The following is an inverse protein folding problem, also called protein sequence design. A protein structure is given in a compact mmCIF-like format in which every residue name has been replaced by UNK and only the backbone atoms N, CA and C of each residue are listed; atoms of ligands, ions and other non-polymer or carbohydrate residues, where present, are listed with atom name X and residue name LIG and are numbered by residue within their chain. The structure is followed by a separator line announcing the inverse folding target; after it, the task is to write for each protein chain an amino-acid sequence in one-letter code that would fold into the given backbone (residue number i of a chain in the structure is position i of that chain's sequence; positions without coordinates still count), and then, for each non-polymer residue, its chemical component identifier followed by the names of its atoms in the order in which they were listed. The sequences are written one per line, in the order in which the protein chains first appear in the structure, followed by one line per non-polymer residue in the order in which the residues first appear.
data_IF_973127339532
#
_entry.id   IF_973127339532
#
_cell.length_a   1.000
_cell.length_b   1.000
_cell.length_c   1.000
_cell.angle_alpha   90.00
_cell.angle_beta   90.00
_cell.angle_gamma   90.00
#
_symmetry.space_group_name_H-M   'P 1'
#
loop_
_entity.id
_entity.type
_entity.pdbx_description
1 polymer ?
#
# COMPACT_ATOMS: atom_id res chain seq x y z
N UNK A 1 10.73 4.37 -5.62
CA UNK A 1 9.67 4.57 -6.00
C UNK A 1 8.70 4.53 -4.49
N UNK A 2 8.73 4.98 -3.33
CA UNK A 2 8.67 4.54 -2.71
C UNK A 2 7.42 5.65 -2.25
N UNK A 3 5.88 4.74 -2.70
CA UNK A 3 5.17 6.02 -3.08
C UNK A 3 4.60 6.60 -1.10
N UNK A 4 4.39 7.63 -0.89
CA UNK A 4 4.42 8.39 0.06
C UNK A 4 3.22 7.86 1.17
N UNK A 5 3.56 6.70 1.73
CA UNK A 5 2.62 5.76 2.92
C UNK A 5 2.86 7.06 4.15
N UNK A 6 3.69 8.07 4.00
CA UNK A 6 3.28 8.95 5.11
C UNK A 6 1.81 9.80 5.23
N UNK A 7 1.16 9.94 4.14
CA UNK A 7 -0.35 10.60 3.94
C UNK A 7 -1.54 10.01 4.08
N UNK A 8 -1.12 8.87 4.57
CA UNK A 8 -2.24 8.05 4.84
C UNK A 8 -2.64 8.05 6.56
N UNK A 9 -3.71 7.84 6.55
CA UNK A 9 -4.65 8.31 8.25
C UNK A 9 -5.02 7.25 8.38
N UNK A 10 -4.80 6.62 9.38
CA UNK A 10 -5.52 4.95 10.13
C UNK A 10 -7.01 5.20 10.21
N UNK A 11 -7.68 4.93 9.32
CA UNK A 11 -9.24 5.20 9.98
C UNK A 11 -9.99 6.32 9.05
N UNK A 12 -10.75 5.42 7.80
CA UNK A 12 -11.54 6.39 6.97
C UNK A 12 -11.31 6.45 5.48
N UNK A 13 -10.02 6.45 5.21
CA UNK A 13 -9.25 6.62 3.93
C UNK A 13 -7.88 6.46 3.95
N UNK A 14 -7.53 5.61 3.39
CA UNK A 14 -5.85 5.79 3.15
C UNK A 14 -5.50 6.17 1.71
N UNK A 15 -5.81 7.71 1.19
CA UNK A 15 -5.94 8.04 0.08
C UNK A 15 -4.70 8.48 -0.30
N UNK A 16 -3.84 7.31 -1.68
CA UNK A 16 -2.82 7.55 -1.83
C UNK A 16 -3.28 9.26 -2.52
N UNK A 17 -1.79 9.68 -2.76
CA UNK A 17 -1.78 11.38 -3.05
C UNK A 17 -1.54 11.19 -5.08
N UNK A 18 -2.14 12.08 -5.36
CA UNK A 18 -3.12 12.52 -6.55
C UNK A 18 -1.82 12.16 -7.92
N UNK A 19 -0.64 12.29 -7.59
CA UNK A 19 0.35 12.45 -8.47
C UNK A 19 0.93 11.03 -8.57
N UNK A 20 0.87 9.98 -7.50
CA UNK A 20 1.17 8.58 -7.90
C UNK A 20 -0.35 8.11 -8.24
N UNK A 21 -1.17 8.29 -8.05
CA UNK A 21 -2.63 7.81 -8.78
C UNK A 21 -1.91 7.95 -10.47
N UNK A 22 -2.31 9.05 -10.63
CA UNK A 22 -2.03 10.08 -12.09
C UNK A 22 -0.51 9.12 -12.59
N UNK A 23 0.85 9.05 -12.07
CA UNK A 23 2.04 8.13 -12.60
C UNK A 23 1.72 6.68 -12.89
N UNK A 24 0.98 5.96 -11.98
CA UNK A 24 0.11 4.82 -12.21
C UNK A 24 -0.78 4.52 -13.34
N UNK A 25 -1.92 5.69 -13.55
CA UNK A 25 -2.86 5.87 -14.76
C UNK A 25 -1.77 5.37 -15.77
N UNK A 26 -1.01 6.44 -16.15
CA UNK A 26 -0.27 6.29 -16.96
C UNK A 26 0.16 5.42 -17.31
N UNK A 27 1.36 4.84 -16.75
CA UNK A 27 2.41 3.30 -16.37
C UNK A 27 1.32 1.92 -17.70
N UNK A 28 0.20 1.91 -16.42
CA UNK A 28 -0.86 0.97 -16.72
C UNK A 28 -1.89 0.88 -17.82
N UNK A 29 -1.92 2.32 -18.44
CA UNK A 29 -2.57 2.79 -19.67
C UNK A 29 -4.28 2.35 -19.54
N UNK A 30 -4.29 1.65 -20.63
CA UNK A 30 -5.78 0.91 -20.83
C UNK A 30 -6.39 0.19 -19.25
N UNK A 31 -5.55 -0.88 -19.00
CA UNK A 31 -5.87 -1.62 -17.47
C UNK A 31 -6.39 -1.13 -16.49
N UNK A 32 -7.35 -1.59 -16.16
CA UNK A 32 -7.81 -1.85 -14.77
C UNK A 32 -7.06 -2.58 -13.66
N UNK A 33 -7.27 -1.43 -12.05
CA UNK A 33 -6.17 -1.87 -11.33
C UNK A 33 -7.03 -1.77 -9.93
N UNK A 34 -6.69 -2.65 -9.42
CA UNK A 34 -6.59 -2.61 -7.65
C UNK A 34 -5.25 -2.63 -6.79
N UNK A 35 -4.98 -1.77 -6.22
CA UNK A 35 -4.26 -1.32 -5.49
C UNK A 35 -4.85 -1.97 -3.74
N UNK A 36 -4.07 -2.74 -3.25
CA UNK A 36 -3.92 -3.04 -1.81
C UNK A 36 -2.70 -2.86 -1.09
N UNK A 37 -2.99 -2.67 0.02
CA UNK A 37 -1.24 -3.09 0.90
C UNK A 37 -1.88 -3.63 2.52
N UNK A 38 -0.78 -4.31 2.82
CA UNK A 38 -1.07 -5.41 3.89
C UNK A 38 0.11 -4.86 4.71
N UNK A 39 -0.18 -5.36 6.50
CA UNK A 39 1.50 -5.18 6.79
C UNK A 39 0.80 -5.63 8.28
N UNK A 40 1.76 -6.21 9.50
CA UNK A 40 1.64 -6.88 10.78
C UNK A 40 1.18 -5.98 11.80
N UNK A 41 0.52 -5.81 12.57
CA UNK A 41 0.10 -5.37 13.66
C UNK A 41 -0.21 -6.09 14.75
N UNK A 42 -0.01 -5.86 15.68
CA UNK A 42 -0.29 -6.96 17.03
C UNK A 42 -0.16 -8.26 16.51
N UNK A 43 0.57 -8.90 16.39
CA UNK A 43 0.50 -9.78 15.70
C UNK A 43 -0.53 -10.24 14.68
N UNK A 44 -1.37 -9.54 14.08
CA UNK A 44 -2.55 -9.71 13.01
C UNK A 44 -1.99 -8.89 12.13
N UNK A 45 -2.64 -9.69 10.74
CA UNK A 45 -2.24 -8.89 8.97
C UNK A 45 -3.23 -7.73 9.51
N UNK A 46 -2.97 -6.85 9.27
CA UNK A 46 -3.89 -5.92 8.49
C UNK A 46 -3.97 -5.29 7.45
N UNK A 47 -4.74 -4.53 6.52
CA UNK A 47 -4.90 -4.24 4.95
C UNK A 47 -5.79 -3.43 4.82
N UNK A 48 -5.47 -2.20 3.75
CA UNK A 48 -6.18 -1.26 3.01
C UNK A 48 -5.80 -1.43 1.89
N UNK A 49 -6.83 -1.20 1.25
CA UNK A 49 -7.62 -1.04 -0.32
C UNK A 49 -7.03 0.31 -0.53
N UNK A 50 -5.95 0.93 -1.56
CA UNK A 50 -5.49 2.00 -2.14
C UNK A 50 -6.56 2.73 -3.25
N UNK A 51 -6.75 1.49 -4.12
CA UNK A 51 -7.69 2.05 -5.33
C UNK A 51 -8.64 1.07 -5.28
N UNK A 52 -10.00 0.69 -5.15
CA UNK A 52 -10.97 -0.22 -4.70
C UNK A 52 -11.86 -0.35 -6.92
N UNK A 53 -11.14 -0.81 -7.26
CA UNK A 53 -11.60 -1.32 -8.60
C UNK A 53 -12.69 -2.81 -8.62
N UNK A 54 -13.41 -3.45 -8.56
CA UNK A 54 -13.44 -4.50 -8.75
C UNK A 54 -12.41 -5.84 -9.23
N UNK A 55 -12.03 -6.77 -9.10
CA UNK A 55 -10.89 -7.60 -10.46
C UNK A 55 -12.25 -8.35 -11.21
N UNK A 56 -12.04 -8.32 -12.42
CA UNK A 56 -12.70 -9.41 -13.22
C UNK A 56 -12.59 -10.92 -12.86
N UNK A 57 -12.37 -11.61 -13.44
CA UNK A 57 -12.16 -13.35 -12.82
C UNK A 57 -10.73 -13.38 -13.59
N UNK A 58 -10.35 -12.55 -14.70
CA UNK A 58 -9.15 -13.06 -15.50
C UNK A 58 -8.01 -12.28 -14.98
N UNK A 59 -8.37 -11.68 -13.92
CA UNK A 59 -7.47 -10.62 -13.00
C UNK A 59 -6.60 -11.50 -12.68
N UNK A 60 -4.85 -10.30 -12.86
CA UNK A 60 -3.70 -11.01 -12.17
C UNK A 60 -3.14 -10.52 -11.53
N UNK A 61 -3.01 -11.08 -10.29
CA UNK A 61 -2.18 -10.02 -8.79
C UNK A 61 -0.33 -10.44 -9.10
N UNK A 62 0.19 -9.24 -8.53
CA UNK A 62 1.41 -9.26 -8.81
C UNK A 62 1.80 -8.71 -7.25
N UNK A 63 2.60 -8.90 -6.46
CA UNK A 63 2.83 -8.21 -5.21
C UNK A 63 4.40 -8.35 -4.88
N UNK A 64 4.61 -7.42 -4.01
CA UNK A 64 6.28 -7.08 -3.24
C UNK A 64 5.95 -6.85 -1.93
N UNK A 65 6.88 -7.17 -1.14
CA UNK A 65 7.41 -7.24 0.28
C UNK A 65 8.47 -6.13 -0.09
N UNK A 66 7.85 -5.28 0.93
CA UNK A 66 8.67 -3.96 1.47
C UNK A 66 9.02 -3.90 3.05
N UNK A 67 10.42 -3.66 3.46
CA UNK A 67 11.11 -3.90 4.80
C UNK A 67 11.48 -2.41 4.89
N UNK A 68 10.75 -1.52 5.75
CA UNK A 68 11.34 -0.47 6.58
C UNK A 68 11.49 -0.47 7.65
N UNK A 69 12.46 0.24 8.19
CA UNK A 69 12.62 0.44 9.83
C UNK A 69 11.83 1.31 9.89
N UNK A 70 11.66 0.97 11.30
CA UNK A 70 10.47 1.96 12.24
C UNK A 70 10.66 3.81 12.73
N UNK A 71 12.48 3.67 12.43
CA UNK A 71 12.41 5.35 11.86
C UNK A 71 12.26 5.57 10.66
N UNK A 72 12.05 4.71 9.86
CA UNK A 72 11.67 5.20 8.23
C UNK A 72 10.16 5.77 8.48
N UNK A 73 9.28 5.27 9.94
CA UNK A 73 8.21 5.58 9.46
C UNK A 73 7.65 6.44 10.62
N UNK A 74 8.70 7.61 11.27
CA UNK A 74 8.19 8.30 12.07
C UNK A 74 7.28 9.13 11.69
N UNK A 75 7.22 9.65 10.38
CA UNK A 75 5.94 10.56 10.00
C UNK A 75 4.80 9.67 8.96
N UNK A 76 4.53 8.43 9.34
CA UNK A 76 3.41 7.95 8.88
C UNK A 76 2.77 7.08 9.94
N UNK A 77 1.22 7.31 9.37
CA UNK A 77 0.50 6.13 10.70
C UNK A 77 0.75 4.74 10.46
N UNK A 78 2.16 4.72 9.64
CA UNK A 78 2.51 2.91 9.93
C UNK A 78 3.46 2.75 11.41
N UNK A 79 3.83 4.19 11.34
CA UNK A 79 4.70 4.16 12.90
C UNK A 79 3.99 3.66 14.03
N UNK A 80 5.13 2.73 14.67
CA UNK A 80 5.10 2.42 16.09
C UNK A 80 5.77 2.61 17.24
N UNK A 81 4.90 3.53 17.98
CA UNK A 81 6.15 4.39 19.33
C UNK A 81 6.65 3.31 20.11
N UNK A 82 6.00 2.11 20.06
CA UNK A 82 5.78 1.23 21.05
C UNK A 82 7.23 -0.04 20.43
N UNK A 83 7.62 0.41 19.64
CA UNK A 83 8.66 -0.65 18.46
C UNK A 83 10.07 0.28 18.82
N UNK A 84 11.27 -0.96 18.58
CA UNK A 84 12.08 0.29 18.87
C UNK A 84 12.80 0.54 16.95
N UNK A 85 13.51 1.57 17.08
CA UNK A 85 13.33 2.31 15.79
C UNK A 85 14.44 1.23 14.77
N UNK A 86 15.12 0.31 15.39
CA UNK A 86 15.63 -0.19 14.07
C UNK A 86 14.50 -1.85 13.80
N UNK A 87 13.49 -1.79 14.27
CA UNK A 87 12.51 -2.66 13.87
C UNK A 87 12.01 -2.85 12.89
N UNK A 88 12.06 -3.96 11.75
CA UNK A 88 11.36 -4.30 10.63
C UNK A 88 9.89 -4.00 10.73
N UNK A 89 9.30 -3.54 9.92
CA UNK A 89 7.99 -3.10 9.82
C UNK A 89 7.65 -4.08 8.88
N UNK A 90 7.14 -4.67 8.24
CA UNK A 90 6.93 -5.89 6.71
C UNK A 90 5.58 -5.33 5.89
N UNK A 91 5.82 -4.41 5.03
CA UNK A 91 4.54 -4.15 4.18
C UNK A 91 4.33 -5.53 2.91
N UNK A 92 3.46 -6.06 2.38
CA UNK A 92 3.14 -6.03 1.36
C UNK A 92 2.58 -5.53 0.23
N UNK A 93 2.72 -4.56 -0.78
CA UNK A 93 2.07 -4.32 -1.75
C UNK A 93 1.46 -4.90 -2.98
N UNK A 94 0.51 -5.30 -2.87
CA UNK A 94 0.04 -5.99 -3.99
C UNK A 94 -1.11 -4.97 -5.17
N UNK A 95 -0.79 -5.94 -6.14
CA UNK A 95 -1.48 -4.51 -6.85
C UNK A 95 -1.88 -6.12 -7.95
N UNK A 96 -3.46 -5.63 -8.39
CA UNK A 96 -4.37 -6.56 -8.97
C UNK A 96 -4.67 -6.40 -10.27
N UNK A 97 -4.42 -6.45 -11.71
CA UNK A 97 -4.40 -5.73 -12.96
C UNK A 97 -5.46 -6.84 -13.64
N UNK A 98 -6.33 -6.41 -14.55
CA UNK A 98 -7.35 -6.74 -15.75
C UNK A 98 -7.32 -5.96 -16.90
N UNK A 99 -7.71 -6.08 -17.96
CA UNK A 99 -8.57 -5.80 -19.47
C UNK A 99 -10.20 -5.36 -18.79
N UNK A 100 -10.16 -4.23 -19.06
CA UNK A 100 -11.77 -3.51 -18.66
C UNK A 100 -12.62 -4.91 -19.63
#
# INVERSE_FOLDING_TARGET
MIANLRDCTLGVNCTPNEEFITSLGIILGDYDYRLEIYWVENGSIRSAVLVDKRPSPNAVAASRYILLNNSELENSVFHRPDLEDWKPVVFEVRLILWRP
#
